data_IF_751266765889
#
_entry.id   IF_751266765889
#
_cell.length_a   1.000
_cell.length_b   1.000
_cell.length_c   1.000
_cell.angle_alpha   90.00
_cell.angle_beta   90.00
_cell.angle_gamma   90.00
#
_symmetry.space_group_name_H-M   'P 1'
#
loop_
_entity.id
_entity.type
_entity.pdbx_description
1 polymer ?
#
# COMPACT_ATOMS: atom_id res chain seq x y z
N UNK A 1 10.36 -4.69 14.67
CA UNK A 1 10.99 -4.72 12.97
C UNK A 1 10.41 -5.61 12.32
N UNK A 2 10.16 -5.00 11.13
CA UNK A 2 9.47 -5.71 10.59
C UNK A 2 10.48 -6.58 9.47
N UNK A 3 9.90 -8.18 8.87
CA UNK A 3 10.98 -8.84 8.10
C UNK A 3 9.88 -9.22 6.90
N UNK A 4 11.31 -8.99 5.98
CA UNK A 4 11.15 -8.99 4.36
C UNK A 4 11.41 -10.25 3.98
N UNK A 5 10.53 -11.68 3.64
CA UNK A 5 10.98 -12.79 2.97
C UNK A 5 10.57 -12.68 1.30
N UNK A 6 11.93 -13.20 0.30
CA UNK A 6 12.00 -13.46 -0.46
C UNK A 6 12.57 -14.68 -0.81
N UNK A 7 12.51 -15.13 -2.12
CA UNK A 7 13.14 -16.13 -3.09
C UNK A 7 14.40 -15.91 -2.97
N UNK A 8 15.08 -17.38 -2.47
CA UNK A 8 16.63 -17.65 -1.91
C UNK A 8 17.47 -18.05 -3.68
N UNK A 9 16.47 -18.34 -4.27
CA UNK A 9 16.91 -18.65 -6.22
C UNK A 9 16.96 -17.17 -6.47
N UNK A 10 15.55 -16.49 -6.68
CA UNK A 10 15.88 -14.78 -7.26
C UNK A 10 16.61 -13.76 -6.36
N UNK A 11 17.43 -14.22 -5.08
CA UNK A 11 18.40 -13.20 -5.21
C UNK A 11 19.97 -13.84 -5.07
N UNK A 12 19.69 -15.15 -5.55
CA UNK A 12 21.06 -15.33 -5.88
C UNK A 12 21.45 -14.88 -7.42
N UNK A 13 20.49 -14.97 -8.15
CA UNK A 13 19.95 -14.45 -9.54
C UNK A 13 20.65 -12.98 -9.54
N UNK A 14 20.06 -12.77 -8.91
CA UNK A 14 19.98 -10.72 -8.93
C UNK A 14 21.26 -10.58 -8.68
N UNK A 15 21.55 -10.76 -7.48
CA UNK A 15 22.66 -10.41 -6.70
C UNK A 15 24.26 -11.50 -6.60
N UNK A 16 23.86 -12.60 -6.29
CA UNK A 16 24.66 -13.80 -6.62
C UNK A 16 24.86 -14.45 -5.71
N UNK A 17 25.18 -15.61 -5.45
CA UNK A 17 25.31 -16.52 -4.71
C UNK A 17 25.68 -16.58 -2.84
N UNK A 18 24.76 -17.01 -1.87
CA UNK A 18 24.57 -16.23 -0.93
C UNK A 18 25.33 -17.02 0.04
N UNK A 19 26.99 -16.91 -0.35
CA UNK A 19 28.31 -17.58 0.38
C UNK A 19 28.52 -16.74 1.87
N UNK A 20 29.43 -16.58 2.96
CA UNK A 20 29.62 -15.95 3.85
C UNK A 20 30.39 -15.08 3.62
N UNK A 21 30.73 -14.28 1.98
CA UNK A 21 31.71 -13.08 2.59
C UNK A 21 29.74 -12.29 1.51
N UNK A 22 29.01 -13.07 1.51
CA UNK A 22 27.96 -12.23 0.77
C UNK A 22 26.94 -11.98 2.17
N UNK A 23 26.90 -13.15 2.92
CA UNK A 23 26.26 -12.89 4.28
C UNK A 23 27.19 -11.56 5.29
N UNK A 24 28.13 -11.67 5.43
CA UNK A 24 28.70 -10.14 5.62
C UNK A 24 28.49 -8.80 4.66
N UNK A 25 28.42 -8.98 3.79
CA UNK A 25 27.70 -7.72 2.85
C UNK A 25 26.51 -7.15 3.39
N UNK A 26 25.76 -8.56 3.31
CA UNK A 26 24.10 -8.45 3.89
C UNK A 26 24.19 -8.02 5.72
N UNK A 27 25.05 -7.66 6.41
CA UNK A 27 25.05 -7.48 7.98
C UNK A 27 26.06 -6.01 7.70
N UNK A 28 26.66 -6.09 6.54
CA UNK A 28 27.47 -4.27 6.61
C UNK A 28 26.85 -3.26 6.48
N UNK A 29 25.73 -3.80 5.12
CA UNK A 29 24.41 -3.43 4.82
C UNK A 29 23.31 -2.49 5.74
N UNK A 30 23.91 -3.05 7.20
CA UNK A 30 22.58 -2.50 8.02
C UNK A 30 21.31 -3.20 8.20
N UNK A 31 21.50 -4.61 7.92
CA UNK A 31 20.40 -5.36 8.41
C UNK A 31 20.89 -6.91 8.46
N UNK A 32 19.93 -7.44 8.94
CA UNK A 32 19.83 -9.38 9.44
C UNK A 32 19.64 -10.21 8.55
N UNK A 33 20.22 -11.39 8.48
CA UNK A 33 19.32 -12.48 7.96
C UNK A 33 18.46 -12.63 9.35
N UNK A 34 17.26 -12.85 9.40
CA UNK A 34 16.59 -13.63 10.21
C UNK A 34 16.27 -14.70 10.33
N UNK A 35 15.75 -15.39 9.40
CA UNK A 35 15.77 -16.56 8.89
C UNK A 35 16.51 -17.33 7.57
N UNK A 36 16.77 -18.08 7.30
CA UNK A 36 17.44 -18.68 6.19
C UNK A 36 16.86 -20.47 5.47
N UNK A 37 16.35 -20.61 4.84
CA UNK A 37 16.07 -22.13 4.31
C UNK A 37 16.43 -22.36 2.79
N UNK A 38 16.46 -23.55 2.39
CA UNK A 38 16.54 -23.97 0.99
C UNK A 38 15.78 -23.04 -0.35
N UNK A 39 14.54 -22.61 -0.11
CA UNK A 39 13.92 -22.08 -0.93
C UNK A 39 13.90 -20.50 -0.36
N UNK A 40 13.54 -19.67 0.89
CA UNK A 40 13.84 -18.40 1.18
C UNK A 40 14.72 -17.95 2.08
N UNK A 41 15.04 -16.85 1.94
CA UNK A 41 15.99 -15.85 2.92
C UNK A 41 15.11 -14.83 3.42
N UNK A 42 14.67 -14.44 5.00
CA UNK A 42 13.89 -13.23 5.60
C UNK A 42 15.10 -12.27 6.35
N UNK A 43 15.10 -11.11 6.08
CA UNK A 43 15.61 -10.21 6.22
C UNK A 43 15.49 -9.17 7.02
N UNK A 44 15.40 -8.96 8.40
CA UNK A 44 14.99 -8.23 9.29
C UNK A 44 15.59 -6.59 9.22
N UNK A 45 14.30 -6.04 8.60
CA UNK A 45 14.68 -4.38 8.09
C UNK A 45 13.86 -3.52 9.35
N UNK A 46 14.92 -2.48 10.02
CA UNK A 46 15.29 -1.10 10.59
C UNK A 46 13.58 -0.30 10.51
N UNK A 47 13.28 0.07 11.46
CA UNK A 47 12.22 1.12 11.47
C UNK A 47 12.53 2.83 10.48
N UNK A 48 13.82 2.81 10.45
CA UNK A 48 14.38 3.76 9.52
C UNK A 48 14.73 3.86 8.48
N UNK A 49 14.35 2.40 7.98
CA UNK A 49 14.54 1.81 6.46
C UNK A 49 13.46 1.54 5.52
N UNK A 50 12.30 2.53 5.44
CA UNK A 50 11.03 1.93 5.00
C UNK A 50 11.56 1.36 3.66
N UNK A 51 12.64 2.21 3.14
CA UNK A 51 12.33 1.70 1.61
C UNK A 51 12.98 0.34 1.46
N UNK A 52 13.28 -0.53 2.20
CA UNK A 52 13.85 -1.85 2.64
C UNK A 52 12.41 -2.90 2.55
N UNK A 53 11.34 -2.15 2.93
CA UNK A 53 9.97 -3.04 2.90
C UNK A 53 9.63 -3.97 1.87
N UNK A 54 10.27 -4.24 0.73
CA UNK A 54 9.81 -4.90 -0.44
C UNK A 54 11.10 -5.43 -1.02
N UNK A 55 11.29 -6.63 -1.68
CA UNK A 55 12.72 -7.11 -1.92
C UNK A 55 12.98 -6.53 -3.21
N UNK A 56 12.01 -5.45 -4.12
CA UNK A 56 12.43 -5.06 -4.65
C UNK A 56 13.44 -3.59 -4.35
N UNK A 57 13.04 -2.85 -3.21
CA UNK A 57 13.22 -1.99 -2.10
C UNK A 57 14.93 -2.34 -1.57
N UNK A 58 14.72 -3.93 -1.02
CA UNK A 58 16.45 -4.13 -0.89
C UNK A 58 17.42 -4.12 -1.82
N UNK A 59 16.65 -4.46 -3.12
CA UNK A 59 17.73 -5.25 -4.21
C UNK A 59 18.11 -3.93 -4.78
N UNK A 60 17.37 -2.83 -5.13
CA UNK A 60 17.69 -1.57 -5.32
C UNK A 60 18.88 -0.99 -4.28
N UNK A 61 18.87 -0.81 -3.19
CA UNK A 61 19.53 0.22 -2.44
C UNK A 61 20.66 -1.31 -2.13
N UNK A 62 20.23 -2.53 -2.05
CA UNK A 62 21.70 -3.38 -1.58
C UNK A 62 22.89 -3.41 -2.65
N UNK A 63 21.76 -3.48 -4.03
CA UNK A 63 23.08 -3.21 -5.60
C UNK A 63 23.54 -1.96 -5.42
N UNK A 64 23.34 -1.06 -4.93
CA UNK A 64 23.97 0.37 -4.53
C UNK A 64 24.74 0.06 -3.58
N UNK A 65 24.82 -0.22 -2.62
CA UNK A 65 25.65 -0.53 -1.32
C UNK A 65 26.67 -1.44 -2.25
N UNK A 66 26.46 -2.59 -2.68
CA UNK A 66 27.70 -3.06 -3.55
C UNK A 66 28.26 -2.76 -5.00
N UNK A 67 28.17 -1.66 -4.90
CA UNK A 67 28.49 -0.87 -5.87
C UNK A 67 28.18 -1.03 -7.41
N UNK A 68 27.30 -2.12 -7.37
CA UNK A 68 26.95 -2.90 -9.29
C UNK A 68 25.81 -1.81 -9.75
N UNK A 69 24.94 -0.92 -8.76
CA UNK A 69 24.22 -0.13 -9.61
C UNK A 69 23.99 1.21 -8.88
N UNK A 70 25.03 1.94 -8.63
CA UNK A 70 25.16 3.20 -7.78
C UNK A 70 23.98 4.34 -8.15
N UNK A 71 24.27 5.05 -7.41
CA UNK A 71 23.37 6.52 -7.63
C UNK A 71 22.10 6.24 -7.47
N UNK A 72 21.03 7.98 -7.28
CA UNK A 72 19.88 8.00 -6.88
C UNK A 72 19.23 7.45 -8.28
N UNK A 73 17.93 6.72 -8.22
CA UNK A 73 17.07 6.24 -9.09
C UNK A 73 16.30 7.40 -9.36
N UNK A 74 16.24 7.99 -10.35
CA UNK A 74 15.45 9.09 -10.80
C UNK A 74 14.08 8.50 -11.48
N UNK A 75 13.32 8.99 -11.32
CA UNK A 75 11.61 8.65 -11.76
C UNK A 75 11.26 9.86 -12.60
N UNK A 76 10.57 9.48 -13.87
CA UNK A 76 9.76 10.62 -14.84
C UNK A 76 8.51 10.41 -14.52
N UNK A 77 7.89 11.61 -13.86
CA UNK A 77 6.74 11.74 -13.01
C UNK A 77 6.06 12.51 -14.69
N UNK A 78 5.09 12.34 -14.93
CA UNK A 78 4.46 12.93 -16.26
C UNK A 78 3.27 13.85 -15.50
N UNK A 79 3.14 15.01 -16.01
CA UNK A 79 2.05 15.57 -15.62
C UNK A 79 0.52 14.85 -15.95
N UNK A 80 -0.58 15.18 -14.81
CA UNK A 80 -1.63 14.50 -14.85
C UNK A 80 -2.21 14.90 -16.03
N UNK A 81 -3.47 14.26 -17.18
CA UNK A 81 -4.18 14.58 -17.58
C UNK A 81 -5.20 14.99 -17.08
N UNK A 82 -6.62 16.25 -17.67
CA UNK A 82 -7.23 17.41 -17.07
C UNK A 82 -8.11 16.62 -16.25
N UNK A 83 -9.05 15.23 -16.49
CA UNK A 83 -9.68 15.00 -15.22
C UNK A 83 -8.84 14.37 -14.14
N UNK A 84 -7.43 14.11 -13.77
CA UNK A 84 -6.95 13.21 -13.05
C UNK A 84 -6.61 13.90 -12.07
N UNK A 85 -7.65 14.12 -11.16
CA UNK A 85 -7.91 14.85 -10.17
C UNK A 85 -8.67 14.36 -8.70
N UNK A 86 -8.36 14.23 -7.65
CA UNK A 86 -9.00 14.13 -6.52
C UNK A 86 -9.06 15.20 -5.96
N UNK A 87 -10.93 15.00 -5.54
CA UNK A 87 -11.68 16.61 -5.01
C UNK A 87 -11.81 16.13 -3.55
N UNK A 88 -11.06 16.89 -2.42
CA UNK A 88 -10.75 16.68 -1.38
C UNK A 88 -12.26 17.90 -1.01
N UNK A 89 -13.39 17.08 -0.36
CA UNK A 89 -14.12 18.06 0.66
C UNK A 89 -13.80 18.38 1.67
N UNK A 90 -14.30 19.14 2.14
CA UNK A 90 -14.47 19.56 3.78
C UNK A 90 -14.63 18.70 4.94
N UNK A 91 -15.50 18.06 4.49
CA UNK A 91 -16.05 16.88 5.19
C UNK A 91 -15.26 16.09 6.11
N UNK A 92 -13.92 15.94 5.13
CA UNK A 92 -12.96 15.12 5.80
C UNK A 92 -11.85 15.59 6.65
N UNK A 93 -11.71 17.38 6.84
CA UNK A 93 -11.03 17.89 7.70
C UNK A 93 -10.41 17.61 9.37
N UNK A 94 -11.50 16.65 10.20
CA UNK A 94 -11.42 16.44 11.29
C UNK A 94 -11.42 14.98 11.28
N UNK A 95 -11.57 14.28 10.36
CA UNK A 95 -11.70 12.92 10.20
C UNK A 95 -10.25 12.13 9.65
N UNK A 96 -9.88 12.84 8.58
CA UNK A 96 -8.45 12.37 7.62
C UNK A 96 -7.95 13.33 6.97
N UNK A 97 -7.61 14.52 7.37
CA UNK A 97 -7.89 15.12 6.62
C UNK A 97 -6.90 15.89 5.14
N UNK A 98 -5.87 14.34 5.14
CA UNK A 98 -5.04 15.00 3.83
C UNK A 98 -5.19 13.27 2.79
N UNK A 99 -4.75 13.60 1.74
CA UNK A 99 -4.50 12.38 0.66
C UNK A 99 -3.18 12.63 -0.39
N UNK A 100 -2.40 11.75 -0.44
CA UNK A 100 -1.43 11.81 -1.79
C UNK A 100 -1.98 10.48 -2.65
N UNK A 101 -1.94 10.87 -4.10
CA UNK A 101 -2.66 10.49 -5.43
C UNK A 101 -1.78 10.23 -6.04
N UNK A 102 -1.40 8.84 -7.07
CA UNK A 102 -0.83 9.09 -8.16
C UNK A 102 -1.28 7.35 -9.10
N UNK A 103 -1.18 7.80 -9.87
CA UNK A 103 -1.61 7.00 -11.66
C UNK A 103 0.31 6.16 -12.13
N UNK A 104 0.33 4.67 -11.82
CA UNK A 104 0.88 3.86 -12.64
C UNK A 104 0.81 3.18 -13.42
N UNK A 105 1.30 3.52 -13.91
CA UNK A 105 1.02 2.58 -16.06
C UNK A 105 1.76 1.59 -16.28
N UNK A 106 1.36 1.17 -17.03
CA UNK A 106 2.37 -0.07 -17.64
C UNK A 106 2.50 -0.81 -16.73
N UNK A 107 2.19 -1.81 -15.80
CA UNK A 107 2.48 -2.97 -15.38
C UNK A 107 2.27 -4.11 -15.72
N UNK A 108 3.48 -5.08 -15.57
CA UNK A 108 3.16 -6.64 -16.20
C UNK A 108 3.17 -7.06 -14.35
N UNK A 109 1.96 -7.54 -14.14
CA UNK A 109 1.57 -8.45 -13.01
C UNK A 109 1.62 -9.90 -13.08
N UNK A 110 2.10 -10.49 -11.94
CA UNK A 110 1.24 -12.08 -11.70
C UNK A 110 1.07 -11.73 -10.34
N UNK A 111 0.89 -13.28 -10.15
CA UNK A 111 0.42 -13.48 -8.51
C UNK A 111 1.33 -13.42 -7.59
N UNK A 112 2.58 -13.70 -8.09
CA UNK A 112 3.94 -13.32 -6.85
C UNK A 112 4.05 -11.82 -6.81
N UNK A 113 3.94 -10.46 -7.68
CA UNK A 113 3.93 -9.67 -7.80
C UNK A 113 2.21 -8.69 -6.98
N UNK A 114 1.80 -9.23 -7.30
CA UNK A 114 0.64 -9.03 -6.34
C UNK A 114 0.71 -8.89 -5.27
N UNK A 115 1.12 -10.85 -4.78
CA UNK A 115 1.55 -10.75 -3.43
C UNK A 115 2.75 -9.76 -2.66
N UNK A 116 3.66 -9.46 -3.34
CA UNK A 116 4.71 -8.26 -2.99
C UNK A 116 4.27 -7.24 -2.77
N UNK A 117 3.20 -6.81 -3.69
CA UNK A 117 2.81 -5.34 -3.70
C UNK A 117 1.81 -5.02 -2.68
N UNK A 118 1.06 -6.64 -2.42
CA UNK A 118 0.00 -6.32 -0.73
C UNK A 118 0.95 -6.51 -0.15
N UNK A 119 1.87 -7.59 0.26
CA UNK A 119 2.98 -7.65 1.27
C UNK A 119 3.53 -6.18 1.82
N UNK A 120 4.07 -5.02 0.64
CA UNK A 120 4.69 -4.36 0.99
C UNK A 120 3.84 -3.12 1.75
N UNK A 121 2.14 -2.65 1.03
CA UNK A 121 1.22 -2.57 1.39
C UNK A 121 1.51 -2.75 2.78
N UNK A 122 0.91 -3.70 3.61
CA UNK A 122 0.53 -3.73 5.31
C UNK A 122 1.86 -3.88 5.44
N UNK A 123 3.16 -3.92 5.57
CA UNK A 123 4.17 -3.53 5.97
C UNK A 123 4.58 -2.04 6.09
N UNK A 124 4.10 -1.42 5.27
CA UNK A 124 4.12 0.26 5.13
C UNK A 124 2.74 0.56 6.20
N UNK A 125 1.70 -0.13 6.00
CA UNK A 125 0.10 0.01 7.10
C UNK A 125 0.84 0.14 9.07
N UNK A 126 2.08 -1.05 9.12
CA UNK A 126 1.80 -1.58 10.34
C UNK A 126 3.06 -0.64 11.04
N UNK A 127 4.09 -0.38 9.79
CA UNK A 127 5.54 1.05 10.10
C UNK A 127 5.12 2.49 10.47
N UNK A 128 5.41 2.73 9.24
CA UNK A 128 5.22 3.91 9.05
C UNK A 128 3.75 4.89 9.04
N UNK A 129 2.61 3.71 8.52
CA UNK A 129 1.29 4.10 8.94
C UNK A 129 1.00 4.09 10.47
N UNK A 130 2.17 3.23 11.16
CA UNK A 130 1.39 3.07 12.66
C UNK A 130 0.11 2.62 12.97
N UNK A 131 0.01 1.09 12.02
CA UNK A 131 -1.36 0.28 12.12
C UNK A 131 -2.48 1.04 11.51
N UNK A 132 -2.21 1.93 10.20
CA UNK A 132 -3.02 2.61 9.58
C UNK A 132 -3.30 3.99 10.47
N UNK A 133 -2.98 4.39 11.57
CA UNK A 133 -3.51 5.36 11.96
C UNK A 133 -2.73 6.61 11.30
N UNK A 134 -1.63 6.38 11.07
CA UNK A 134 -0.80 7.94 10.38
C UNK A 134 -0.97 7.90 8.96
N UNK A 135 -1.02 6.30 8.56
CA UNK A 135 -1.11 6.66 6.99
C UNK A 135 -1.76 5.36 6.63
N UNK A 136 -2.88 4.86 5.38
CA UNK A 136 -3.06 3.97 5.08
C UNK A 136 -2.83 4.19 3.74
N UNK A 137 -2.85 3.23 2.68
CA UNK A 137 -2.89 3.20 1.33
C UNK A 137 -3.93 2.27 0.69
N UNK A 138 -4.61 2.88 -0.15
CA UNK A 138 -5.81 2.06 -1.57
C UNK A 138 -5.03 2.00 -2.45
N UNK A 139 -4.90 0.93 -3.26
CA UNK A 139 -4.60 0.23 -4.54
C UNK A 139 -5.46 -0.04 -5.49
N UNK A 140 -6.10 0.26 -6.42
CA UNK A 140 -7.26 0.32 -7.36
C UNK A 140 -6.43 -0.30 -9.01
N UNK A 141 -7.43 -1.00 -9.47
CA UNK A 141 -7.35 -1.02 -10.85
C UNK A 141 -7.77 -0.04 -11.67
N UNK A 142 -7.13 0.85 -12.32
CA UNK A 142 -7.20 2.14 -13.14
C UNK A 142 -8.77 1.80 -14.18
N UNK A 143 -8.78 0.82 -14.86
CA UNK A 143 -10.14 0.63 -15.20
C UNK A 143 -10.98 0.26 -14.76
N UNK A 144 -11.32 0.28 -13.47
CA UNK A 144 -12.31 -0.08 -12.64
C UNK A 144 -13.32 0.96 -12.21
N UNK A 145 -12.71 2.19 -12.10
CA UNK A 145 -12.97 3.83 -11.30
C UNK A 145 -12.92 4.34 -12.59
N UNK A 146 -13.39 5.63 -12.14
CA UNK A 146 -14.01 6.80 -13.26
C UNK A 146 -13.53 7.88 -12.72
N UNK A 147 -12.63 8.56 -12.98
CA UNK A 147 -12.29 10.10 -12.87
C UNK A 147 -12.90 11.27 -13.04
N UNK A 148 -12.97 12.30 -12.37
CA UNK A 148 -12.27 12.50 -10.78
C UNK A 148 -12.80 12.02 -9.52
N UNK A 149 -11.55 11.34 -8.97
CA UNK A 149 -12.32 11.19 -7.49
C UNK A 149 -12.75 11.82 -6.57
N UNK A 150 -13.77 11.59 -5.90
CA UNK A 150 -13.88 12.43 -4.31
C UNK A 150 -13.39 11.93 -3.38
N UNK A 151 -12.92 12.46 -2.35
CA UNK A 151 -12.78 12.09 -1.05
C UNK A 151 -13.60 12.63 0.09
N UNK A 152 -14.37 12.01 0.65
CA UNK A 152 -15.09 13.50 1.26
C UNK A 152 -15.90 12.13 3.16
N UNK A 153 -16.20 12.80 3.59
CA UNK A 153 -16.64 11.55 4.61
C UNK A 153 -18.36 11.84 4.64
N UNK A 154 -18.86 11.14 5.14
CA UNK A 154 -20.45 10.77 5.20
C UNK A 154 -20.77 10.20 6.91
N UNK A 155 -22.35 10.10 7.10
CA UNK A 155 -22.85 9.21 7.73
C UNK A 155 -22.70 8.06 7.61
N UNK A 156 -22.53 6.95 8.54
CA UNK A 156 -21.74 5.87 8.16
C UNK A 156 -23.31 4.92 7.91
N UNK A 157 -24.32 4.87 7.60
CA UNK A 157 -25.21 4.13 7.22
C UNK A 157 -25.77 4.90 5.56
N UNK A 158 -25.25 5.55 5.29
CA UNK A 158 -25.09 6.55 3.63
C UNK A 158 -23.79 5.24 3.16
N UNK A 159 -22.88 4.85 3.64
CA UNK A 159 -21.34 4.08 3.36
C UNK A 159 -22.20 2.54 3.01
N UNK A 160 -22.35 2.25 1.84
CA UNK A 160 -23.35 1.04 1.34
C UNK A 160 -21.87 0.89 0.25
N UNK A 161 -21.61 -0.48 0.36
CA UNK A 161 -20.92 -1.46 -0.60
C UNK A 161 -20.19 -2.87 -0.15
N UNK A 162 -20.01 -3.52 -1.45
CA UNK A 162 -19.49 -5.26 -0.89
C UNK A 162 -17.91 -4.77 -0.62
N UNK A 163 -17.38 -5.16 0.73
CA UNK A 163 -16.10 -5.03 0.78
C UNK A 163 -15.35 -6.19 -0.06
N UNK A 164 -13.67 -6.10 0.12
CA UNK A 164 -13.28 -6.88 -0.51
C UNK A 164 -13.16 -7.99 0.50
N UNK A 165 -13.17 -9.16 -0.09
CA UNK A 165 -12.90 -10.81 0.43
C UNK A 165 -14.53 -11.33 1.31
N UNK A 166 -15.63 -10.16 0.72
CA UNK A 166 -17.02 -10.08 0.98
C UNK A 166 -18.24 -10.36 -0.30
N UNK A 167 -18.67 -10.91 -0.29
CA UNK A 167 -20.21 -11.16 -1.31
C UNK A 167 -21.50 -10.57 -1.23
N UNK A 168 -21.43 -9.68 0.31
CA UNK A 168 -22.71 -9.18 0.45
C UNK A 168 -22.44 -7.98 0.29
N UNK A 169 -23.16 -6.59 0.10
CA UNK A 169 -23.09 -5.59 0.53
C UNK A 169 -23.36 -4.96 2.35
N UNK A 170 -22.60 -3.84 2.63
CA UNK A 170 -22.69 -4.04 4.05
C UNK A 170 -23.07 -2.56 4.22
N UNK A 171 -23.45 -1.70 5.19
CA UNK A 171 -23.26 -0.41 5.94
C UNK A 171 -21.76 0.19 6.28
N UNK A 172 -21.58 1.10 6.75
CA UNK A 172 -20.19 1.39 6.95
C UNK A 172 -19.90 0.45 8.88
N UNK A 173 -21.69 1.20 9.37
CA UNK A 173 -21.17 0.40 10.37
C UNK A 173 -21.00 -1.55 10.79
N UNK A 174 -21.37 -1.96 9.60
CA UNK A 174 -21.80 -3.58 9.40
C UNK A 174 -20.23 -3.54 9.54
N UNK A 175 -19.44 -2.90 8.35
CA UNK A 175 -18.53 -3.11 7.81
C UNK A 175 -17.46 -3.29 9.09
N UNK A 176 -17.44 -2.29 10.01
CA UNK A 176 -16.34 -2.19 11.24
C UNK A 176 -17.23 -3.74 12.32
N UNK A 177 -18.21 -4.09 12.20
CA UNK A 177 -18.87 -5.56 12.98
C UNK A 177 -19.14 -6.81 12.40
N UNK A 178 -18.51 -6.88 11.02
CA UNK A 178 -18.69 -7.82 10.86
C UNK A 178 -16.86 -8.24 9.93
N UNK A 179 -16.50 -7.45 9.59
CA UNK A 179 -15.79 -7.76 7.87
C UNK A 179 -13.95 -7.81 9.18
N UNK A 180 -13.44 -9.06 9.20
CA UNK A 180 -12.07 -8.74 9.94
C UNK A 180 -11.55 -8.26 10.24
N UNK A 181 -10.93 -7.16 8.61
CA UNK A 181 -10.01 -5.76 9.09
C UNK A 181 -10.94 -5.13 9.91
N UNK A 182 -12.32 -4.93 8.79
CA UNK A 182 -13.14 -3.82 10.36
C UNK A 182 -13.03 -3.90 11.84
N UNK A 183 -13.33 -4.76 12.34
CA UNK A 183 -13.05 -5.26 13.22
C UNK A 183 -11.62 -5.06 14.15
N UNK A 184 -10.58 -5.77 13.67
CA UNK A 184 -9.45 -5.10 13.91
C UNK A 184 -8.70 -3.47 13.68
N UNK A 185 -10.12 -2.83 12.99
CA UNK A 185 -9.05 -1.77 12.63
C UNK A 185 -10.14 -0.37 13.19
N UNK A 186 -11.39 -1.38 13.73
CA UNK A 186 -12.62 -0.22 14.21
C UNK A 186 -12.69 0.93 15.12
N UNK A 187 -11.49 1.13 15.75
CA UNK A 187 -10.67 1.82 16.61
C UNK A 187 -10.39 2.91 16.08
N UNK A 188 -10.71 3.17 15.41
CA UNK A 188 -9.51 3.91 14.05
C UNK A 188 -10.61 5.18 13.90
N UNK A 189 -11.80 4.69 13.83
CA UNK A 189 -13.44 5.49 13.48
C UNK A 189 -14.17 5.51 14.68
N UNK A 190 -13.50 4.79 15.59
CA UNK A 190 -14.50 4.83 17.02
C UNK A 190 -14.42 6.36 17.37
N UNK A 191 -16.05 6.66 17.70
CA UNK A 191 -16.78 7.88 18.12
C UNK A 191 -16.67 9.28 17.00
N UNK A 192 -16.32 8.98 15.52
CA UNK A 192 -16.84 9.55 14.58
C UNK A 192 -17.96 9.77 14.41
N UNK A 193 -18.70 10.31 14.21
CA UNK A 193 -20.07 11.19 12.90
C UNK A 193 -20.33 10.69 11.80
N UNK A 194 -18.99 10.51 11.16
CA UNK A 194 -18.98 10.46 9.60
C UNK A 194 -17.97 9.67 9.49
N UNK A 195 -17.49 8.82 8.22
CA UNK A 195 -16.99 7.98 7.73
C UNK A 195 -15.99 8.32 6.60
N UNK A 196 -14.80 8.39 6.35
CA UNK A 196 -14.23 9.13 5.34
C UNK A 196 -14.42 8.16 4.00
N UNK A 197 -14.88 8.03 2.87
CA UNK A 197 -14.66 7.24 1.80
C UNK A 197 -14.28 8.05 0.45
N UNK A 198 -13.52 7.13 -0.33
CA UNK A 198 -13.40 7.54 -1.90
C UNK A 198 -14.12 7.42 -2.76
N UNK A 199 -14.78 8.25 -3.65
CA UNK A 199 -15.68 7.75 -4.22
C UNK A 199 -15.67 8.25 -5.82
N UNK A 200 -15.56 7.86 -6.94
CA UNK A 200 -15.53 8.17 -8.08
C UNK A 200 -16.62 8.72 -8.78
N UNK A 201 -16.37 9.49 -9.95
CA UNK A 201 -17.34 10.45 -11.02
C UNK A 201 -18.63 9.76 -10.91
N UNK A 202 -19.16 8.66 -11.26
CA UNK A 202 -20.13 7.46 -11.15
C UNK A 202 -20.48 7.20 -9.74
N UNK A 203 -20.62 7.84 -8.77
CA UNK A 203 -21.22 7.57 -7.37
C UNK A 203 -20.83 6.23 -6.83
N UNK A 204 -19.54 5.60 -7.26
CA UNK A 204 -18.83 3.88 -6.86
C UNK A 204 -18.40 4.61 -6.06
N UNK A 205 -18.41 3.83 -4.65
CA UNK A 205 -17.32 3.89 -3.45
C UNK A 205 -16.40 2.83 -3.56
N UNK A 206 -15.23 3.27 -3.72
CA UNK A 206 -14.10 2.76 -3.65
C UNK A 206 -13.52 2.02 -2.32
N UNK A 207 -13.73 2.92 -1.60
CA UNK A 207 -13.18 2.12 -0.14
C UNK A 207 -13.73 3.15 0.86
N UNK A 208 -13.76 2.78 2.31
CA UNK A 208 -13.70 3.28 3.44
C UNK A 208 -12.71 3.47 4.34
N UNK A 209 -11.64 4.21 3.69
CA UNK A 209 -10.53 4.65 4.64
C UNK A 209 -10.35 4.79 6.20
N UNK A 210 -9.56 4.24 6.94
CA UNK A 210 -8.40 3.39 6.69
C UNK A 210 -8.45 2.28 7.11
N UNK A 211 -9.81 1.65 6.77
CA UNK A 211 -10.39 0.12 6.80
C UNK A 211 -10.56 -0.62 5.90
N UNK A 212 -11.15 -0.58 4.60
CA UNK A 212 -11.17 -1.96 3.41
C UNK A 212 -11.28 -0.63 2.07
N UNK A 213 -11.10 -1.94 1.44
CA UNK A 213 -11.50 -1.03 -0.10
C UNK A 213 -12.43 -2.12 -1.08
N UNK A 214 -13.85 -1.39 -1.58
CA UNK A 214 -14.28 -1.97 -1.89
C UNK A 214 -13.87 -3.36 -3.19
N UNK A 215 -15.07 -4.40 -3.23
CA UNK A 215 -14.57 -5.53 -3.89
C UNK A 215 -14.57 -5.13 -5.17
N UNK A 216 -15.50 -4.26 -6.16
CA UNK A 216 -15.61 -3.96 -7.06
C UNK A 216 -14.82 -2.97 -8.25
N UNK A 217 -14.18 -2.50 -7.18
CA UNK A 217 -13.16 -1.31 -7.83
C UNK A 217 -11.77 -1.58 -6.90
N UNK A 218 -11.72 -2.78 -6.15
CA UNK A 218 -10.49 -2.53 -5.31
C UNK A 218 -9.63 -4.22 -5.29
N UNK A 219 -10.07 -4.75 -6.14
CA UNK A 219 -9.20 -5.81 -6.67
C UNK A 219 -8.56 -6.04 -7.76
N UNK A 220 -7.06 -6.23 -7.52
CA UNK A 220 -5.93 -6.19 -8.38
C UNK A 220 -5.96 -7.56 -9.10
N UNK A 221 -5.61 -7.52 -10.07
CA UNK A 221 -5.45 -8.87 -10.88
C UNK A 221 -4.44 -9.06 -11.55
N UNK A 222 -4.19 -10.51 -12.32
CA UNK A 222 -2.98 -10.19 -13.52
C UNK A 222 -3.06 -9.47 -14.85
N UNK A 223 -4.19 -9.37 -14.91
CA UNK A 223 -4.64 -8.69 -16.16
C UNK A 223 -4.59 -6.80 -15.97
N UNK A 224 -4.76 -6.81 -14.59
CA UNK A 224 -4.52 -5.07 -14.20
C UNK A 224 -3.19 -5.01 -14.67
N UNK A 225 -3.49 -3.72 -15.51
CA UNK A 225 -2.15 -2.89 -16.38
C UNK A 225 -1.70 -1.03 -15.31
N UNK A 226 -2.71 -0.94 -15.22
CA UNK A 226 -2.68 0.59 -14.45
C UNK A 226 -3.39 0.52 -13.55
N UNK A 227 -2.92 1.04 -12.36
CA UNK A 227 -3.31 1.35 -10.91
C UNK A 227 -3.66 2.54 -10.38
N UNK A 228 -4.60 2.86 -10.41
CA UNK A 228 -4.73 4.18 -9.21
C UNK A 228 -4.41 4.15 -7.56
N UNK A 229 -3.30 4.90 -7.00
CA UNK A 229 -2.91 4.45 -5.58
C UNK A 229 -2.96 5.94 -5.11
N UNK A 230 -4.02 5.39 -3.79
CA UNK A 230 -3.71 6.84 -2.77
C UNK A 230 -3.73 6.80 -1.35
N UNK A 231 -2.77 7.48 -0.61
CA UNK A 231 -2.54 7.39 0.79
C UNK A 231 -3.02 8.15 1.24
N UNK A 232 -3.91 8.03 2.52
CA UNK A 232 -4.63 9.10 3.29
C UNK A 232 -3.89 9.18 4.72
N UNK A 233 -4.36 10.02 5.31
CA UNK A 233 -3.91 10.51 6.90
C UNK A 233 -3.93 11.93 7.56
N UNK A 234 -3.22 11.85 8.19
CA UNK A 234 -2.89 13.31 9.11
C UNK A 234 -2.24 13.72 9.15
N UNK A 235 -1.68 13.54 8.50
CA UNK A 235 -0.03 14.65 8.36
C UNK A 235 0.47 14.30 6.93
N UNK A 236 0.66 15.67 6.32
CA UNK A 236 0.64 15.77 4.64
C UNK A 236 2.42 15.09 4.74
N UNK A 237 3.56 15.31 5.98
CA UNK A 237 4.52 14.89 5.63
C UNK A 237 5.15 13.26 5.14
N UNK A 238 3.98 12.66 6.18
CA UNK A 238 4.30 11.40 5.94
C UNK A 238 3.86 10.90 4.92
N UNK A 239 2.82 11.29 4.22
CA UNK A 239 1.86 11.05 3.13
C UNK A 239 3.40 11.48 2.13
N UNK A 240 3.91 11.98 2.16
CA UNK A 240 4.49 12.43 1.34
C UNK A 240 6.73 11.57 0.94
N UNK A 241 6.42 10.96 2.20
CA UNK A 241 7.88 10.26 2.61
C UNK A 241 7.35 8.75 1.83
#
# INVERSE_FOLDING_TARGET
MAVVTFSKKQFEKDVGSLDEKMRIKIAMFGTSIDKENEKEISIEVFPNRPDLLSYHGFLRSFLAFLDKKPGLQQYKINKPEENYRVLVDSSVKDIRPYTACAIIRGLVLDEEKIKEIIGMQERLHVTIGRKRKKAAIGIYPLEKINLPITFKAVEPDKVKFTPLEMDKELSGLEILQKHPTGKEYSHLLAGKVKFPIFVDSKNQILSMPPIINSSSTGRVTPETKDIFIECSGFDLGILKT
#
